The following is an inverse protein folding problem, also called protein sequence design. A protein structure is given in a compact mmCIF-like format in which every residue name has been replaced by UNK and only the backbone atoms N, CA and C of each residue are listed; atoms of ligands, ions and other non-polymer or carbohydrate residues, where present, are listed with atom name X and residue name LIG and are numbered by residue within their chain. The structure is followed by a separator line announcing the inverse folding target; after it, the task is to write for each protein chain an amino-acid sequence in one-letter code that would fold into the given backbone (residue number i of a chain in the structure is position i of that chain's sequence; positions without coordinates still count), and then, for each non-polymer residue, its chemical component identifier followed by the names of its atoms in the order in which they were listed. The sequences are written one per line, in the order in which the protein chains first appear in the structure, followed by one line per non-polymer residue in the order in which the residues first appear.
data_IF_733351632114
#
_entry.id   IF_733351632114
#
_cell.length_a   1.000
_cell.length_b   1.000
_cell.length_c   1.000
_cell.angle_alpha   90.00
_cell.angle_beta   90.00
_cell.angle_gamma   90.00
#
_symmetry.space_group_name_H-M   'P 1'
#
loop_
_entity.id
_entity.type
_entity.pdbx_description
1 polymer ?
#
# COMPACT_ATOMS: atom_id res chain seq x y z
N UNK A 1 8.17 -12.49 17.84
CA UNK A 1 8.36 -13.16 16.11
C UNK A 1 7.12 -11.82 15.48
N UNK A 2 7.61 -11.74 14.39
CA UNK A 2 6.35 -10.68 13.47
C UNK A 2 5.57 -11.54 12.36
N UNK A 3 4.52 -11.47 12.48
CA UNK A 3 3.49 -11.78 11.07
C UNK A 3 3.84 -10.93 10.02
N UNK A 4 4.47 -12.26 8.62
CA UNK A 4 4.13 -11.10 7.82
C UNK A 4 2.81 -10.78 7.45
N UNK A 5 3.69 -9.44 7.06
CA UNK A 5 2.34 -7.65 6.88
C UNK A 5 1.03 -7.95 5.44
N UNK A 6 2.30 -8.78 4.28
CA UNK A 6 1.47 -8.86 2.70
C UNK A 6 0.42 -10.60 3.21
N UNK A 7 0.82 -11.47 3.70
CA UNK A 7 -0.40 -12.68 3.82
C UNK A 7 -0.94 -12.87 5.20
N UNK A 8 -0.34 -12.73 5.91
CA UNK A 8 -1.04 -12.23 7.79
C UNK A 8 -1.06 -14.05 7.59
N UNK A 9 -0.49 -15.23 7.50
CA UNK A 9 -0.38 -16.69 7.50
C UNK A 9 0.84 -17.04 7.93
N UNK A 10 1.81 -16.90 8.12
CA UNK A 10 3.46 -16.93 8.55
C UNK A 10 4.01 -15.88 9.18
N UNK A 11 5.04 -16.52 10.22
CA UNK A 11 6.04 -15.77 10.48
C UNK A 11 6.69 -15.03 9.57
N UNK A 12 7.61 -14.24 9.77
CA UNK A 12 8.97 -13.79 9.40
C UNK A 12 9.80 -14.40 9.04
N UNK A 13 10.56 -14.55 8.16
CA UNK A 13 11.83 -15.23 7.84
C UNK A 13 12.79 -14.82 7.91
N UNK A 14 13.98 -15.22 8.27
CA UNK A 14 14.79 -14.42 8.96
C UNK A 14 15.60 -13.27 7.47
N UNK A 15 15.62 -14.46 6.64
CA UNK A 15 16.48 -13.67 4.98
C UNK A 15 15.16 -12.70 4.37
N UNK A 16 13.92 -12.79 5.01
CA UNK A 16 12.89 -12.21 3.65
C UNK A 16 12.44 -11.13 5.05
N UNK A 17 12.78 -10.74 6.30
CA UNK A 17 12.42 -9.89 7.10
C UNK A 17 12.14 -8.38 6.57
N UNK A 18 10.80 -7.80 6.58
CA UNK A 18 9.57 -8.30 7.55
C UNK A 18 8.34 -9.24 6.82
N UNK A 19 8.87 -10.13 6.00
CA UNK A 19 8.11 -10.89 4.88
C UNK A 19 8.36 -12.38 5.07
N UNK A 20 7.31 -13.56 4.87
CA UNK A 20 7.62 -14.82 4.94
C UNK A 20 8.46 -15.80 4.12
N UNK A 21 8.52 -14.64 2.72
CA UNK A 21 9.09 -15.65 1.72
C UNK A 21 9.58 -14.45 0.54
N UNK A 22 10.48 -14.82 -0.15
CA UNK A 22 10.44 -14.00 -1.42
C UNK A 22 9.55 -13.70 -2.02
N UNK A 23 7.94 -14.18 -2.07
CA UNK A 23 6.74 -13.96 -3.03
C UNK A 23 6.22 -12.70 -2.68
N UNK A 24 6.27 -12.83 -0.89
CA UNK A 24 5.47 -11.71 -0.26
C UNK A 24 6.37 -10.42 -0.16
N UNK A 25 7.80 -9.96 -0.46
CA UNK A 25 8.56 -9.11 -1.18
C UNK A 25 8.25 -8.63 -2.12
N UNK A 26 8.30 -9.57 -3.03
CA UNK A 26 7.96 -9.16 -4.46
C UNK A 26 6.34 -7.84 -4.71
N UNK A 27 5.55 -8.99 -3.94
CA UNK A 27 4.39 -8.32 -3.98
C UNK A 27 4.35 -7.46 -3.06
N UNK A 28 4.38 -6.73 -2.26
CA UNK A 28 5.18 -5.61 -1.97
C UNK A 28 5.83 -4.35 -2.80
N UNK A 29 6.74 -4.91 -3.49
CA UNK A 29 7.36 -4.72 -4.42
C UNK A 29 6.64 -3.74 -5.64
N UNK A 30 5.34 -4.57 -5.69
CA UNK A 30 4.48 -4.39 -6.87
C UNK A 30 3.38 -3.37 -6.53
N UNK A 31 3.19 -3.63 -4.96
CA UNK A 31 2.07 -2.30 -4.56
C UNK A 31 2.89 -0.88 -4.36
N UNK A 32 3.99 -0.95 -4.01
CA UNK A 32 5.04 0.02 -4.68
C UNK A 32 4.91 1.07 -5.46
N UNK A 33 5.26 -0.14 -7.02
CA UNK A 33 4.98 0.32 -8.04
C UNK A 33 3.59 0.64 -8.39
N UNK A 34 2.37 0.12 -8.59
CA UNK A 34 1.02 0.62 -8.44
C UNK A 34 0.64 1.57 -7.76
N UNK A 35 1.03 2.36 -6.75
CA UNK A 35 0.70 3.40 -6.21
C UNK A 35 -0.15 2.86 -5.35
N UNK A 36 -0.36 1.63 -4.73
CA UNK A 36 -1.39 1.03 -4.17
C UNK A 36 -1.27 1.35 -2.43
N UNK A 37 0.27 2.35 -2.70
CA UNK A 37 0.47 2.65 -0.82
C UNK A 37 0.24 4.44 -1.13
N UNK A 38 -0.63 4.80 -1.54
CA UNK A 38 -0.95 6.24 -1.26
C UNK A 38 -1.70 6.56 -0.41
N UNK A 39 -1.00 7.96 0.18
CA UNK A 39 -1.40 8.92 1.26
C UNK A 39 -2.56 9.44 1.00
N UNK A 40 -3.92 9.42 1.00
CA UNK A 40 -4.78 10.45 1.07
C UNK A 40 -4.37 11.73 1.55
N UNK A 41 -4.89 12.60 0.57
CA UNK A 41 -4.78 14.20 0.58
C UNK A 41 -6.15 14.20 1.42
N UNK A 42 -5.99 15.08 2.87
CA UNK A 42 -7.11 15.99 3.42
C UNK A 42 -7.11 16.89 2.55
N UNK A 43 -8.82 17.07 2.38
CA UNK A 43 -9.21 18.14 1.26
C UNK A 43 -9.74 18.88 2.72
N UNK A 44 -8.71 19.34 3.07
CA UNK A 44 -9.17 20.44 3.84
C UNK A 44 -9.77 21.56 2.92
N UNK A 45 -10.76 22.50 3.17
CA UNK A 45 -11.57 23.08 3.11
C UNK A 45 -11.11 24.28 2.42
N UNK A 46 -9.57 24.77 2.33
CA UNK A 46 -9.40 26.07 2.04
C UNK A 46 -8.11 26.14 1.72
N UNK A 47 -7.78 24.71 0.31
CA UNK A 47 -6.45 24.99 -0.65
C UNK A 47 -6.89 25.27 -1.71
N UNK A 48 -6.82 26.41 -2.67
CA UNK A 48 -7.04 27.11 -3.76
C UNK A 48 -6.09 25.73 -4.87
N UNK A 49 -6.71 25.58 -6.07
CA UNK A 49 -5.81 24.65 -6.72
C UNK A 49 -5.00 25.24 -7.49
N UNK A 50 -3.67 24.18 -7.52
CA UNK A 50 -2.76 24.52 -9.08
C UNK A 50 -2.31 23.17 -8.53
N UNK A 51 -2.64 22.46 -9.97
CA UNK A 51 -1.25 21.74 -10.94
C UNK A 51 -1.94 20.28 -10.96
N UNK A 52 -2.47 20.23 -12.30
CA UNK A 52 -2.70 18.95 -13.49
C UNK A 52 -3.01 17.74 -13.05
N UNK A 53 -4.36 17.22 -13.26
CA UNK A 53 -4.59 15.95 -13.42
C UNK A 53 -3.94 14.74 -14.45
N UNK A 54 -2.25 14.54 -14.05
CA UNK A 54 -2.66 13.34 -14.73
C UNK A 54 -3.36 11.83 -14.42
N UNK A 55 -4.34 12.07 -15.03
CA UNK A 55 -4.91 10.85 -15.49
C UNK A 55 -4.40 9.21 -14.29
N UNK A 56 -4.18 9.06 -13.21
CA UNK A 56 -4.07 7.33 -13.01
C UNK A 56 -5.27 7.63 -11.88
N UNK A 57 -6.07 6.55 -12.04
CA UNK A 57 -7.35 6.71 -11.74
C UNK A 57 -7.33 5.77 -9.82
N UNK A 58 -9.03 6.78 -9.27
CA UNK A 58 -8.95 6.25 -7.63
C UNK A 58 -9.19 4.69 -8.06
N UNK A 59 -8.04 4.26 -6.94
CA UNK A 59 -7.50 3.06 -6.59
C UNK A 59 -8.84 2.94 -5.55
N UNK A 60 -9.93 1.97 -5.74
CA UNK A 60 -11.15 1.67 -4.85
C UNK A 60 -10.33 1.76 -3.33
N UNK A 61 -10.90 2.82 -2.66
CA UNK A 61 -10.81 2.67 -1.29
C UNK A 61 -11.76 1.40 -0.78
N UNK A 62 -10.92 0.03 -0.61
CA UNK A 62 -11.80 -0.77 0.09
C UNK A 62 -11.98 -0.77 1.59
N UNK A 63 -13.19 0.16 1.73
CA UNK A 63 -14.27 0.27 2.74
C UNK A 63 -13.58 -0.82 3.55
N UNK A 64 -13.15 -1.00 4.74
CA UNK A 64 -13.02 -1.90 5.78
C UNK A 64 -14.45 -2.25 6.09
N UNK A 65 -14.91 -4.02 6.13
CA UNK A 65 -16.19 -4.42 6.82
C UNK A 65 -16.31 -4.07 8.08
N UNK A 66 -17.29 -3.14 8.28
CA UNK A 66 -17.55 -2.87 9.74
C UNK A 66 -17.24 -4.18 10.77
#
# INVERSE_FOLDING_TARGET
MSTCPICRKAEADQKYKPFCSRRCSDVDLQRWFTGAYAIPAALDEGAEDDGENDGLGAGQAQKPPL
#
